data_IF_275703263586
#
_entry.id   IF_275703263586
#
_cell.length_a   1.000
_cell.length_b   1.000
_cell.length_c   1.000
_cell.angle_alpha   90.00
_cell.angle_beta   90.00
_cell.angle_gamma   90.00
#
_symmetry.space_group_name_H-M   'P 1'
#
loop_
_entity.id
_entity.type
_entity.pdbx_description
1 polymer ?
#
# COMPACT_ATOMS: atom_id res chain seq x y z
N UNK A 1 -0.64 -12.63 -14.08
CA UNK A 1 -0.91 -12.68 -12.40
C UNK A 1 -2.59 -12.82 -12.34
N UNK A 2 -2.81 -13.69 -11.07
CA UNK A 2 -4.02 -14.17 -11.08
C UNK A 2 -4.97 -12.83 -11.04
N UNK A 3 -6.22 -13.14 -11.52
CA UNK A 3 -7.25 -11.86 -11.68
C UNK A 3 -7.53 -11.26 -10.14
N UNK A 4 -7.53 -11.95 -9.07
CA UNK A 4 -7.79 -12.01 -7.89
C UNK A 4 -6.74 -12.62 -6.77
N UNK A 5 -6.60 -11.67 -5.82
CA UNK A 5 -5.80 -12.40 -4.85
C UNK A 5 -6.59 -11.80 -3.37
N UNK A 6 -7.08 -13.31 -2.87
CA UNK A 6 -7.96 -13.54 -1.88
C UNK A 6 -6.76 -13.55 -0.54
N UNK A 7 -7.17 -12.58 0.59
CA UNK A 7 -6.34 -12.22 1.52
C UNK A 7 -7.41 -12.73 2.50
N UNK A 8 -6.51 -13.77 3.57
CA UNK A 8 -7.56 -15.01 4.52
C UNK A 8 -6.69 -14.38 5.71
N UNK A 9 -7.55 -13.78 6.98
CA UNK A 9 -6.80 -13.69 8.12
C UNK A 9 -7.51 -13.46 9.54
N UNK A 10 -7.13 -13.67 10.42
CA UNK A 10 -7.99 -13.35 12.06
C UNK A 10 -8.41 -11.61 11.45
N UNK A 11 -9.73 -11.82 12.50
CA UNK A 11 -9.82 -10.33 12.62
C UNK A 11 -9.15 -9.50 13.30
N UNK A 12 -8.45 -10.15 14.32
CA UNK A 12 -7.80 -9.15 14.92
C UNK A 12 -6.15 -9.00 14.45
N UNK A 13 -5.55 -9.60 13.21
CA UNK A 13 -4.64 -9.28 12.65
C UNK A 13 -4.30 -7.85 12.32
N UNK A 14 -2.93 -7.79 13.00
CA UNK A 14 -2.52 -6.00 12.86
C UNK A 14 -2.16 -5.85 11.45
N UNK A 15 -2.06 -6.82 10.61
CA UNK A 15 -1.61 -6.41 8.91
C UNK A 15 -3.09 -6.00 8.10
N UNK A 16 -4.21 -6.49 8.71
CA UNK A 16 -5.33 -6.29 8.20
C UNK A 16 -5.77 -4.96 8.66
N UNK A 17 -5.83 -4.70 9.83
CA UNK A 17 -5.92 -2.97 10.45
C UNK A 17 -5.00 -2.13 9.33
N UNK A 18 -3.52 -2.17 9.04
CA UNK A 18 -3.07 -1.75 8.60
C UNK A 18 -3.23 -1.57 6.69
N UNK A 19 -3.69 -2.22 6.01
CA UNK A 19 -4.32 -2.84 4.85
C UNK A 19 -5.83 -1.23 5.00
N UNK A 20 -6.04 -1.77 6.08
CA UNK A 20 -7.41 -0.85 6.17
C UNK A 20 -7.38 0.68 6.19
N UNK A 21 -6.39 1.02 7.10
CA UNK A 21 -5.98 2.56 7.56
C UNK A 21 -5.66 3.10 6.31
N UNK A 22 -4.48 1.97 5.58
CA UNK A 22 -3.63 2.85 4.28
C UNK A 22 -4.85 2.83 3.17
N UNK A 23 -5.61 2.14 2.99
CA UNK A 23 -6.83 2.28 1.80
C UNK A 23 -7.51 3.32 2.26
N UNK A 24 -7.78 3.79 3.41
CA UNK A 24 -8.72 4.78 3.48
C UNK A 24 -8.53 6.17 3.74
N UNK A 25 -7.33 6.12 4.04
CA UNK A 25 -6.05 7.46 4.16
C UNK A 25 -6.16 7.96 2.26
N UNK A 26 -5.76 6.62 1.70
CA UNK A 26 -5.82 7.02 0.21
C UNK A 26 -7.04 7.71 -0.65
N UNK A 27 -7.89 7.26 0.01
CA UNK A 27 -9.46 7.57 -0.50
C UNK A 27 -9.36 8.99 0.04
N UNK A 28 -9.02 9.34 1.61
CA UNK A 28 -9.37 10.34 1.75
C UNK A 28 -8.43 11.55 1.27
N UNK A 29 -7.19 11.36 0.49
CA UNK A 29 -6.21 12.23 0.19
C UNK A 29 -5.89 11.84 -1.12
N UNK A 30 -6.37 12.41 -2.18
CA UNK A 30 -6.65 12.12 -3.74
C UNK A 30 -4.75 12.67 -4.15
N UNK A 31 -3.94 13.87 -3.84
CA UNK A 31 -2.73 13.90 -3.83
C UNK A 31 -2.05 12.89 -3.60
N UNK A 32 -1.92 12.51 -2.32
CA UNK A 32 -1.68 11.16 -2.06
C UNK A 32 -1.49 9.54 -3.03
N UNK A 33 -2.85 9.31 -3.12
CA UNK A 33 -3.22 8.37 -4.13
C UNK A 33 -2.42 9.01 -5.61
N UNK A 34 -2.73 10.03 -6.34
CA UNK A 34 -1.29 10.46 -7.27
C UNK A 34 0.09 9.55 -6.98
N UNK A 35 0.85 10.53 -5.85
CA UNK A 35 2.19 9.84 -5.49
C UNK A 35 2.58 8.10 -5.74
N UNK A 36 1.34 7.43 -5.03
CA UNK A 36 1.30 6.55 -4.48
C UNK A 36 1.24 5.38 -6.28
N UNK A 37 0.40 5.97 -6.75
CA UNK A 37 0.07 5.58 -8.24
C UNK A 37 1.37 5.57 -8.99
N UNK A 38 2.23 6.90 -9.01
CA UNK A 38 3.42 7.12 -9.41
C UNK A 38 4.51 6.41 -9.40
N UNK A 39 4.46 6.07 -8.36
CA UNK A 39 5.49 5.15 -7.04
C UNK A 39 5.29 3.73 -7.75
N UNK A 40 4.57 3.35 -7.94
CA UNK A 40 3.77 1.63 -8.22
C UNK A 40 4.28 1.70 -9.79
N UNK A 41 3.99 3.00 -10.77
CA UNK A 41 4.76 2.66 -12.14
C UNK A 41 6.11 2.80 -12.53
N UNK A 42 6.89 3.97 -11.22
CA UNK A 42 8.23 3.56 -11.97
C UNK A 42 8.88 2.41 -11.26
N UNK A 43 8.04 1.73 -10.20
CA UNK A 43 8.62 0.66 -9.57
C UNK A 43 8.37 -0.48 -10.14
N UNK A 44 7.34 -0.67 -10.67
CA UNK A 44 6.80 -1.97 -11.78
C UNK A 44 8.01 -1.72 -12.87
N UNK A 45 8.52 -0.75 -13.24
CA UNK A 45 9.70 -0.31 -14.58
C UNK A 45 11.24 -0.97 -14.06
N UNK A 46 11.06 -0.59 -12.98
CA UNK A 46 12.15 -0.52 -12.31
C UNK A 46 13.06 -2.24 -11.41
N UNK A 47 11.79 -2.71 -11.46
CA UNK A 47 11.77 -4.35 -10.81
C UNK A 47 11.71 -5.10 -11.88
N UNK A 48 10.41 -5.16 -13.02
CA UNK A 48 10.54 -5.80 -14.12
C UNK A 48 9.96 -7.28 -13.58
N UNK A 49 10.81 -8.67 -13.16
CA UNK A 49 10.03 -9.83 -13.02
C UNK A 49 10.07 -9.67 -11.17
N UNK A 50 11.12 -8.69 -10.94
CA UNK A 50 11.10 -8.98 -9.28
C UNK A 50 9.86 -8.60 -8.47
N UNK A 51 9.14 -9.31 -7.96
CA UNK A 51 8.23 -9.36 -7.33
C UNK A 51 8.37 -9.00 -5.98
N UNK A 52 9.26 -9.47 -5.41
CA UNK A 52 9.99 -8.99 -4.07
C UNK A 52 10.38 -7.95 -3.89
N UNK A 53 11.23 -7.67 -4.72
CA UNK A 53 11.74 -6.02 -5.09
C UNK A 53 10.97 -4.86 -4.63
N UNK A 54 10.03 -5.35 -5.79
CA UNK A 54 9.04 -4.24 -6.00
C UNK A 54 7.97 -3.92 -5.03
N UNK A 55 7.97 -5.29 -4.26
CA UNK A 55 6.84 -4.73 -2.54
C UNK A 55 7.99 -4.48 -1.66
N UNK A 56 8.56 -4.70 -1.71
CA UNK A 56 9.87 -4.08 -0.82
C UNK A 56 10.32 -2.76 -0.74
N UNK A 57 10.26 -2.19 -1.73
CA UNK A 57 10.12 -0.73 -2.63
C UNK A 57 9.10 -0.08 -2.30
N UNK A 58 8.05 -0.63 -2.11
CA UNK A 58 7.05 0.05 -1.86
C UNK A 58 6.39 0.67 -0.09
N UNK A 59 7.32 -0.10 0.83
CA UNK A 59 7.04 -0.58 2.04
C UNK A 59 7.64 0.94 2.61
N UNK A 60 8.34 1.67 2.32
CA UNK A 60 8.62 2.39 2.84
C UNK A 60 7.85 3.76 2.95
N UNK A 61 7.46 4.32 1.50
CA UNK A 61 6.48 5.07 1.06
C UNK A 61 4.98 4.50 1.91
N UNK A 62 4.59 3.18 2.42
CA UNK A 62 3.06 2.68 2.61
C UNK A 62 3.89 2.89 4.53
N UNK A 63 4.66 2.94 5.16
CA UNK A 63 5.50 3.54 6.18
C UNK A 63 4.79 4.32 6.67
N UNK A 64 5.49 5.36 5.77
CA UNK A 64 5.58 7.10 5.89
C UNK A 64 4.12 7.48 5.76
N UNK A 65 3.12 6.77 5.02
CA UNK A 65 1.84 7.31 4.64
C UNK A 65 0.73 7.08 6.23
N UNK A 66 1.12 5.88 6.61
CA UNK A 66 0.79 5.27 8.04
C UNK A 66 0.99 5.78 9.05
N UNK A 67 2.82 6.85 9.33
CA UNK A 67 3.59 7.46 10.57
C UNK A 67 2.70 9.12 10.48
N UNK A 68 2.21 9.41 9.42
CA UNK A 68 1.68 10.66 9.39
C UNK A 68 0.28 10.38 10.23
N UNK A 69 0.62 11.18 11.60
CA UNK A 69 -0.87 11.05 12.13
C UNK A 69 -2.26 10.90 11.61
N UNK A 70 -2.78 10.05 10.81
CA UNK A 70 -4.05 10.70 10.13
C UNK A 70 -4.96 9.79 11.00
N UNK A 71 -6.13 10.76 11.63
CA UNK A 71 -7.17 10.69 12.19
C UNK A 71 -7.48 9.60 12.11
N UNK A 72 -8.05 8.50 13.47
CA UNK A 72 -8.55 7.33 13.15
C UNK A 72 -10.31 8.19 13.15
N UNK A 73 -11.10 7.95 12.49
CA UNK A 73 -12.33 8.47 12.51
C UNK A 73 -13.54 7.60 13.14
#
# INVERSE_FOLDING_TARGET
>A
MPAHHLYVCAAANPALGRHIAFRDYLRANPNLAKRYGFLKKRLADRFGSDREGYSNAKTAFIAEALSKRWPKS
#
